data_IF_950379921773
#
_entry.id   IF_950379921773
#
_cell.length_a   1.000
_cell.length_b   1.000
_cell.length_c   1.000
_cell.angle_alpha   90.00
_cell.angle_beta   90.00
_cell.angle_gamma   90.00
#
_symmetry.space_group_name_H-M   'P 1'
#
loop_
_entity.id
_entity.type
_entity.pdbx_description
1 polymer ?
#
# COMPACT_ATOMS: atom_id res chain seq x y z
N UNK A 1 15.29 1.17 0.71
CA UNK A 1 15.35 2.57 1.85
C UNK A 1 14.18 3.17 1.33
N UNK A 2 13.97 4.26 2.29
CA UNK A 2 12.72 5.34 1.96
C UNK A 2 13.51 6.51 1.15
N UNK A 3 13.22 7.04 0.09
CA UNK A 3 14.14 8.07 -0.64
C UNK A 3 12.71 9.04 -1.00
N UNK A 4 12.81 10.61 -0.50
CA UNK A 4 11.48 11.05 -0.91
C UNK A 4 11.74 11.33 -2.78
N UNK A 5 12.67 11.13 -3.14
CA UNK A 5 12.32 11.40 -4.70
C UNK A 5 12.30 10.05 -5.71
N UNK A 6 12.18 8.90 -5.00
CA UNK A 6 12.34 8.11 -5.44
C UNK A 6 10.76 7.05 -5.33
N UNK A 7 10.55 6.36 -6.12
CA UNK A 7 9.24 5.31 -6.51
C UNK A 7 10.18 3.90 -5.76
N UNK A 8 9.46 3.58 -4.57
CA UNK A 8 9.67 2.02 -3.56
C UNK A 8 8.89 0.91 -4.45
N UNK A 9 9.51 0.63 -5.51
CA UNK A 9 9.11 -0.82 -5.75
C UNK A 9 8.83 -1.76 -5.05
N UNK A 10 9.70 -1.88 -3.99
CA UNK A 10 8.65 -2.93 -2.73
C UNK A 10 8.10 -2.10 -1.73
N UNK A 11 7.50 -1.06 -2.18
CA UNK A 11 6.36 -0.44 -1.10
C UNK A 11 4.90 -0.73 -2.22
N UNK A 12 4.06 -0.56 -1.36
CA UNK A 12 2.91 -0.75 -2.47
C UNK A 12 2.71 0.66 -3.03
N UNK A 13 1.98 0.74 -3.73
CA UNK A 13 1.45 2.18 -4.63
C UNK A 13 0.70 3.19 -3.62
N UNK A 14 0.15 3.23 -2.93
CA UNK A 14 -0.43 3.67 -1.92
C UNK A 14 0.74 4.37 -0.46
N UNK A 15 1.44 3.28 -0.06
CA UNK A 15 2.69 3.44 0.54
C UNK A 15 3.99 4.94 -0.46
N UNK A 16 4.03 4.19 -1.36
CA UNK A 16 4.37 5.80 -2.39
C UNK A 16 3.69 6.99 -2.38
N UNK A 17 2.51 6.86 -2.47
CA UNK A 17 1.77 8.10 -2.45
C UNK A 17 1.98 8.59 -1.25
N UNK A 18 1.75 7.90 -0.16
CA UNK A 18 1.38 8.38 1.07
C UNK A 18 3.16 9.08 1.73
N UNK A 19 4.12 8.24 1.50
CA UNK A 19 5.14 8.48 1.66
C UNK A 19 5.55 8.89 3.69
N UNK A 20 4.46 7.90 4.48
CA UNK A 20 4.40 7.97 5.69
C UNK A 20 3.56 6.38 6.34
N UNK A 21 3.56 6.66 7.54
CA UNK A 21 2.79 5.61 8.21
C UNK A 21 1.65 6.45 8.94
N UNK A 22 0.37 5.73 8.02
CA UNK A 22 -0.89 5.83 8.67
C UNK A 22 -1.15 6.15 10.05
N UNK A 23 -1.77 6.81 11.10
CA UNK A 23 -2.11 6.89 12.32
C UNK A 23 -3.97 6.91 12.56
N UNK A 24 -3.80 5.94 12.75
CA UNK A 24 -5.36 5.91 13.08
C UNK A 24 -6.20 5.47 11.83
N UNK A 25 -7.05 5.02 11.53
CA UNK A 25 -8.14 4.66 10.58
C UNK A 25 -8.01 5.87 9.27
N UNK A 26 -7.67 6.78 8.78
CA UNK A 26 -8.14 7.94 7.75
C UNK A 26 -7.54 7.65 6.85
N UNK A 27 -6.05 6.94 6.75
CA UNK A 27 -5.12 6.43 5.38
C UNK A 27 -5.04 5.16 5.42
N UNK A 28 -6.02 4.15 5.79
CA UNK A 28 -6.10 2.75 5.63
C UNK A 28 -6.08 2.21 4.45
N UNK A 29 -5.12 1.33 3.95
CA UNK A 29 -4.79 0.64 2.51
C UNK A 29 -6.29 0.40 1.61
N UNK A 30 -7.11 -0.10 2.90
CA UNK A 30 -8.25 -0.33 1.79
C UNK A 30 -9.47 0.56 1.77
N UNK A 31 -9.13 1.74 2.13
CA UNK A 31 -10.39 2.87 1.71
C UNK A 31 -9.67 4.17 1.78
N UNK A 32 -8.12 3.91 1.19
CA UNK A 32 -7.48 5.08 0.77
C UNK A 32 -8.20 5.59 -0.69
N UNK A 33 -8.54 4.99 -1.90
CA UNK A 33 -8.99 5.33 -2.51
C UNK A 33 -10.19 6.79 -2.47
N UNK A 34 -11.33 6.08 -1.71
CA UNK A 34 -12.53 6.69 -1.06
C UNK A 34 -12.06 7.60 -0.25
N UNK A 35 -10.74 7.83 0.19
CA UNK A 35 -10.69 9.15 0.99
C UNK A 35 -10.57 10.21 0.45
N UNK A 36 -11.92 11.45 0.52
CA UNK A 36 -11.94 12.50 0.18
C UNK A 36 -10.98 13.55 -0.39
N UNK A 37 -9.68 13.71 0.67
CA UNK A 37 -8.75 14.42 0.27
C UNK A 37 -7.29 13.77 -0.56
N UNK A 38 -7.49 12.55 -0.78
CA UNK A 38 -6.65 11.70 -1.78
C UNK A 38 -7.37 11.70 -3.29
N UNK A 39 -8.72 11.54 -3.62
CA UNK A 39 -9.40 12.40 -4.58
C UNK A 39 -8.83 13.21 -5.23
N UNK A 40 -9.16 14.04 -4.38
CA UNK A 40 -8.66 15.21 -4.57
C UNK A 40 -7.14 15.72 -5.08
N UNK A 41 -6.14 15.00 -4.60
CA UNK A 41 -4.66 15.07 -4.85
C UNK A 41 -5.11 14.22 -6.25
N UNK A 42 -5.52 13.07 -6.23
CA UNK A 42 -5.48 12.39 -7.61
C UNK A 42 -6.13 13.13 -9.02
N UNK A 43 -7.31 13.66 -8.57
CA UNK A 43 -7.76 14.76 -9.48
C UNK A 43 -7.05 15.85 -10.09
N UNK A 44 -6.28 16.52 -9.04
CA UNK A 44 -5.25 17.94 -9.44
C UNK A 44 -4.03 17.20 -10.54
N UNK A 45 -3.54 15.99 -9.26
CA UNK A 45 -2.67 15.34 -10.52
C UNK A 45 -2.81 14.90 -11.91
N UNK A 46 -3.94 14.99 -12.41
CA UNK A 46 -4.34 14.18 -13.13
C UNK A 46 -4.61 12.82 -13.67
N UNK A 47 -4.09 12.04 -12.22
CA UNK A 47 -4.24 10.04 -12.34
C UNK A 47 -5.11 9.81 -11.85
N UNK A 48 -6.58 9.93 -11.74
CA UNK A 48 -7.27 9.44 -11.70
C UNK A 48 -8.17 8.62 -12.43
N UNK A 49 -7.99 8.69 -13.98
CA UNK A 49 -8.25 8.10 -14.87
C UNK A 49 -7.21 7.53 -15.37
N UNK A 50 -6.23 7.50 -15.21
CA UNK A 50 -4.46 6.04 -15.70
C UNK A 50 -5.04 5.25 -14.47
N UNK A 51 -5.22 5.61 -13.31
CA UNK A 51 -5.14 4.81 -12.24
C UNK A 51 -6.13 4.09 -12.45
N UNK A 52 -7.56 4.35 -12.53
CA UNK A 52 -8.85 3.75 -13.31
C UNK A 52 -8.87 2.65 -13.77
N UNK A 53 -7.87 3.29 -15.36
CA UNK A 53 -7.47 2.04 -16.22
C UNK A 53 -6.61 1.03 -15.77
N UNK A 54 -5.54 1.39 -14.84
CA UNK A 54 -4.97 -0.01 -14.48
C UNK A 54 -5.33 -0.56 -13.13
N UNK A 55 -6.42 -0.03 -12.68
CA UNK A 55 -7.46 -0.74 -11.89
C UNK A 55 -8.03 -1.94 -12.53
N UNK A 56 -9.02 -1.43 -13.64
CA UNK A 56 -9.44 -2.29 -14.68
C UNK A 56 -8.65 -3.54 -14.88
N UNK A 57 -7.38 -2.98 -15.40
CA UNK A 57 -6.45 -4.38 -15.70
C UNK A 57 -6.08 -4.89 -14.72
N UNK A 58 -5.66 -4.87 -13.28
CA UNK A 58 -5.63 -5.44 -12.01
C UNK A 58 -6.96 -6.32 -12.16
N UNK A 59 -8.16 -5.73 -12.08
CA UNK A 59 -9.81 -6.78 -12.31
C UNK A 59 -9.51 -7.65 -13.03
N UNK A 60 -8.85 -7.45 -14.36
CA UNK A 60 -9.26 -8.49 -15.28
C UNK A 60 -8.58 -9.38 -15.33
N UNK A 61 -6.97 -9.16 -15.26
CA UNK A 61 -5.80 -10.42 -14.45
C UNK A 61 -6.21 -11.11 -13.41
N UNK A 62 -6.83 -10.45 -12.13
CA UNK A 62 -7.43 -10.94 -11.49
C UNK A 62 -8.14 -11.84 -11.22
N UNK A 63 -9.57 -11.97 -12.53
CA UNK A 63 -10.58 -12.97 -12.87
C UNK A 63 -9.74 -13.70 -13.95
N UNK A 64 -8.91 -13.39 -14.81
CA UNK A 64 -8.15 -14.64 -15.70
C UNK A 64 -7.55 -15.71 -14.61
N UNK A 65 -6.89 -15.55 -13.88
CA UNK A 65 -6.16 -15.75 -12.96
C UNK A 65 -6.67 -16.82 -11.90
N UNK A 66 -7.73 -16.37 -11.05
CA UNK A 66 -7.73 -16.51 -10.29
C UNK A 66 -9.48 -16.85 -9.56
N UNK A 67 -10.68 -16.82 -10.75
CA UNK A 67 -11.24 -17.23 -11.03
C UNK A 67 -11.89 -18.47 -10.90
N UNK A 68 -10.59 -18.98 -11.19
CA UNK A 68 -11.07 -20.95 -11.36
C UNK A 68 -10.50 -21.57 -10.41
N UNK A 69 -9.78 -20.87 -9.14
CA UNK A 69 -9.60 -21.48 -8.01
C UNK A 69 -10.49 -21.48 -6.95
N UNK A 70 -10.25 -22.57 -6.01
CA UNK A 70 -10.82 -22.64 -5.47
C UNK A 70 -10.72 -21.80 -3.91
N UNK A 71 -11.87 -21.21 -2.79
CA UNK A 71 -11.19 -20.65 -1.68
C UNK A 71 -10.40 -21.24 -0.86
N UNK A 72 -9.56 -20.13 -0.17
CA UNK A 72 -8.36 -20.82 0.68
C UNK A 72 -6.89 -21.30 -0.40
N UNK A 73 -6.90 -21.23 -1.74
CA UNK A 73 -6.05 -21.80 -2.37
C UNK A 73 -4.97 -20.62 -2.32
N UNK A 74 -3.97 -21.36 -2.28
CA UNK A 74 -2.13 -20.41 -1.24
C UNK A 74 -2.20 -19.43 -2.64
N UNK A 75 -1.89 -19.62 -3.45
CA UNK A 75 -1.85 -18.18 -5.13
C UNK A 75 -3.09 -17.10 -4.75
N UNK A 76 -3.91 -17.83 -4.47
CA UNK A 76 -4.97 -16.80 -4.43
C UNK A 76 -5.07 -16.09 -2.93
N UNK A 77 -4.88 -16.41 -1.85
CA UNK A 77 -4.36 -15.86 -0.46
C UNK A 77 -2.64 -14.82 -0.76
N UNK A 78 -2.01 -15.67 -1.23
CA UNK A 78 -0.88 -14.50 -1.98
C UNK A 78 -0.88 -13.43 -2.64
N UNK A 79 -1.29 -13.29 -3.65
CA UNK A 79 -1.64 -12.88 -4.93
C UNK A 79 -2.25 -12.25 -5.37
N UNK A 80 -3.88 -12.35 -4.77
CA UNK A 80 -4.69 -11.59 -5.16
C UNK A 80 -5.32 -9.84 -4.20
N UNK A 81 -5.86 -8.89 -5.21
CA UNK A 81 -5.48 -7.58 -4.71
C UNK A 81 -7.38 -7.69 -3.94
N UNK A 82 -7.82 -8.81 -4.18
CA UNK A 82 -9.89 -8.61 -4.33
C UNK A 82 -9.89 -10.03 -3.09
N UNK A 83 -10.58 -10.19 -2.57
CA UNK A 83 -11.28 -10.99 -1.76
C UNK A 83 -11.65 -12.10 -2.16
N UNK A 84 -11.72 -13.19 -2.26
CA UNK A 84 -12.68 -14.49 -2.56
C UNK A 84 -14.08 -13.62 -3.22
N UNK A 85 -14.95 -13.34 -1.87
CA UNK A 85 -16.27 -13.31 -1.93
C UNK A 85 -16.34 -11.84 -2.89
N UNK A 86 -15.45 -10.95 -3.05
CA UNK A 86 -15.98 -9.96 -4.00
C UNK A 86 -15.39 -10.36 -5.58
N UNK A 87 -15.31 -11.75 -5.98
CA UNK A 87 -15.06 -11.96 -7.14
C UNK A 87 -16.14 -11.73 -8.37
N UNK A 88 -17.55 -12.76 -7.13
CA UNK A 88 -18.20 -12.13 -8.56
C UNK A 88 -18.67 -10.65 -8.91
N UNK A 89 -18.69 -10.07 -7.96
CA UNK A 89 -18.68 -8.41 -8.12
C UNK A 89 -18.41 -7.88 -8.98
N UNK A 90 -16.91 -8.54 -8.77
CA UNK A 90 -15.78 -7.71 -9.74
C UNK A 90 -15.82 -7.94 -11.05
N UNK A 91 -16.25 -9.34 -11.54
CA UNK A 91 -16.55 -10.25 -12.82
C UNK A 91 -17.87 -9.41 -13.30
N UNK A 92 -18.81 -9.08 -12.31
CA UNK A 92 -19.61 -7.81 -13.14
C UNK A 92 -19.60 -6.59 -13.26
N UNK A 93 -18.43 -6.06 -12.71
CA UNK A 93 -18.14 -4.91 -12.83
C UNK A 93 -17.20 -4.75 -14.19
N UNK A 94 -16.60 -5.73 -13.79
CA UNK A 94 -15.66 -5.71 -15.92
C UNK A 94 -16.38 -6.22 -16.87
N UNK A 95 -17.33 -7.00 -16.92
CA UNK A 95 -18.61 -7.15 -17.56
C UNK A 95 -19.28 -5.66 -18.21
N UNK A 96 -20.07 -5.19 -17.22
CA UNK A 96 -20.54 -3.87 -17.18
C UNK A 96 -19.65 -2.71 -17.91
N UNK A 97 -18.32 -2.74 -17.79
CA UNK A 97 -16.99 -2.22 -18.43
C UNK A 97 -17.34 -2.39 -19.72
N UNK A 98 -17.19 -3.46 -20.05
CA UNK A 98 -16.97 -3.82 -21.91
C UNK A 98 -18.12 -3.34 -22.19
N UNK A 99 -18.96 -3.55 -21.75
CA UNK A 99 -20.36 -3.13 -22.56
C UNK A 99 -20.83 -1.47 -22.68
N UNK A 100 -20.34 -0.99 -21.87
CA UNK A 100 -20.83 0.96 -21.41
C UNK A 100 -19.63 1.29 -21.33
N UNK A 101 -18.41 1.40 -20.96
CA UNK A 101 -17.48 2.01 -20.66
C UNK A 101 -17.03 2.37 -18.88
N UNK A 102 -16.12 2.84 -18.85
CA UNK A 102 -15.56 2.90 -17.09
C UNK A 102 -16.49 4.33 -16.88
N UNK A 103 -17.11 4.98 -17.49
CA UNK A 103 -17.69 6.48 -17.81
C UNK A 103 -18.79 6.24 -17.27
N UNK A 104 -19.38 5.15 -16.89
CA UNK A 104 -20.82 4.92 -16.90
C UNK A 104 -21.04 4.11 -15.62
N UNK A 105 -19.88 3.68 -14.76
CA UNK A 105 -19.50 3.34 -13.59
C UNK A 105 -20.69 3.54 -12.39
N UNK A 106 -21.54 3.02 -11.71
CA UNK A 106 -21.48 3.58 -9.89
C UNK A 106 -20.27 4.07 -9.21
N UNK A 107 -20.42 4.73 -8.70
CA UNK A 107 -19.23 5.26 -7.77
C UNK A 107 -18.49 4.30 -7.23
N UNK A 108 -19.21 3.46 -6.10
CA UNK A 108 -18.60 2.03 -5.52
C UNK A 108 -18.07 1.33 -6.05
N UNK A 109 -18.37 1.14 -7.68
CA UNK A 109 -17.59 0.17 -8.72
C UNK A 109 -16.46 0.84 -9.11
N UNK A 110 -16.80 1.72 -9.54
CA UNK A 110 -15.44 2.89 -9.66
C UNK A 110 -14.33 3.13 -8.40
N UNK A 111 -14.85 3.32 -7.53
CA UNK A 111 -14.12 3.35 -5.77
C UNK A 111 -13.12 1.72 -5.66
N UNK A 112 -14.22 0.37 -5.92
CA UNK A 112 -13.32 -0.67 -5.80
C UNK A 112 -12.58 -0.80 -6.83
N UNK A 113 -12.50 -0.26 -8.24
CA UNK A 113 -11.40 -0.30 -9.24
C UNK A 113 -10.27 0.13 -9.07
N UNK A 114 -10.40 1.77 -8.88
CA UNK A 114 -9.43 2.70 -8.11
C UNK A 114 -8.72 2.34 -7.37
N UNK A 115 -9.19 1.41 -6.18
CA UNK A 115 -8.46 1.03 -4.81
C UNK A 115 -7.65 -0.37 -5.38
N UNK A 116 -7.91 -0.61 -6.69
CA UNK A 116 -6.81 -1.89 -6.92
C UNK A 116 -5.02 -1.49 -6.82
N UNK A 117 -5.20 -0.64 -7.53
CA UNK A 117 -3.64 -0.23 -7.99
C UNK A 117 -2.73 0.37 -6.81
N UNK A 118 -3.44 0.81 -5.78
CA UNK A 118 -3.16 1.20 -3.72
C UNK A 118 -2.64 0.02 -3.32
N UNK A 119 -2.98 -1.12 -3.88
CA UNK A 119 -2.33 -2.61 -2.88
C UNK A 119 -1.22 -2.90 -4.15
N UNK A 120 -0.79 -2.84 -5.32
CA UNK A 120 0.02 -3.50 -5.80
C UNK A 120 1.52 -3.13 -5.38
N UNK A 121 2.72 -4.01 -5.12
CA UNK A 121 3.65 -3.57 -4.99
C UNK A 121 4.44 -4.51 -6.50
N UNK A 122 5.22 -3.26 -7.06
CA UNK A 122 5.94 -3.88 -8.28
C UNK A 122 6.24 -5.36 -8.34
N UNK A 123 7.79 -5.18 -7.30
CA UNK A 123 8.37 -6.13 -7.52
C UNK A 123 7.90 -7.71 -7.26
N UNK A 124 6.67 -7.65 -6.40
CA UNK A 124 5.70 -8.62 -6.13
C UNK A 124 4.85 -9.54 -6.81
N UNK A 125 4.59 -8.63 -7.99
CA UNK A 125 3.22 -9.21 -8.71
C UNK A 125 3.58 -8.99 -9.83
N UNK A 126 4.87 -8.03 -10.34
CA UNK A 126 5.18 -7.76 -11.70
C UNK A 126 4.08 -7.99 -12.85
N UNK A 127 3.73 -6.94 -12.87
CA UNK A 127 2.35 -7.35 -14.15
C UNK A 127 2.74 -6.19 -15.42
N UNK A 128 3.60 -5.24 -15.01
CA UNK A 128 4.13 -4.84 -16.02
C UNK A 128 3.12 -3.33 -16.10
N UNK A 129 2.13 -3.17 -15.19
CA UNK A 129 1.02 -2.10 -15.32
C UNK A 129 1.47 -0.92 -14.77
N UNK A 130 2.58 -0.67 -13.86
CA UNK A 130 3.34 0.30 -13.71
C UNK A 130 4.48 0.38 -14.15
N UNK A 131 4.72 1.42 -15.22
CA UNK A 131 6.18 1.81 -15.75
C UNK A 131 6.61 3.50 -15.44
N UNK A 132 8.08 3.45 -15.45
CA UNK A 132 8.63 4.76 -15.30
C UNK A 132 7.82 6.37 -15.08
N UNK A 133 7.11 6.17 -16.43
CA UNK A 133 6.40 7.84 -16.29
C UNK A 133 5.23 8.02 -14.88
N UNK A 134 4.52 6.21 -14.86
CA UNK A 134 3.57 6.61 -13.78
C UNK A 134 4.17 6.65 -12.57
N UNK A 135 5.44 5.98 -12.10
CA UNK A 135 6.05 5.99 -11.16
C UNK A 135 6.16 7.57 -10.90
N UNK A 136 7.06 8.29 -11.57
CA UNK A 136 7.33 9.75 -11.76
C UNK A 136 5.90 10.31 -11.32
N UNK A 137 4.90 10.16 -11.88
CA UNK A 137 3.59 10.95 -11.55
C UNK A 137 2.91 10.94 -10.18
N UNK A 138 2.86 9.59 -9.39
CA UNK A 138 3.07 9.14 -8.58
C UNK A 138 3.83 9.81 -7.09
N UNK A 139 5.24 10.55 -7.62
CA UNK A 139 6.10 10.96 -7.07
C UNK A 139 5.53 12.53 -6.79
N UNK A 140 5.06 13.26 -7.72
CA UNK A 140 4.31 14.17 -8.14
C UNK A 140 3.52 14.33 -7.78
N UNK A 141 2.21 13.34 -6.95
CA UNK A 141 1.16 13.36 -6.41
C UNK A 141 1.37 13.30 -4.64
N UNK A 142 2.46 12.71 -4.28
CA UNK A 142 3.23 12.38 -3.32
C UNK A 142 3.52 14.13 -2.65
N UNK A 143 3.88 14.61 -3.75
CA UNK A 143 4.45 16.29 -3.16
C UNK A 143 3.13 16.75 -2.98
N UNK A 144 2.21 17.17 -3.94
CA UNK A 144 1.01 17.57 -3.52
C UNK A 144 0.23 17.10 -2.48
N UNK A 145 0.48 15.74 -2.36
CA UNK A 145 -0.54 15.24 -0.80
C UNK A 145 0.37 15.46 0.90
N UNK A 146 1.83 15.75 0.67
CA UNK A 146 2.35 16.33 1.60
C UNK A 146 2.04 17.42 1.58
N UNK A 147 2.25 18.47 0.60
CA UNK A 147 2.39 19.84 0.71
C UNK A 147 0.75 20.88 1.20
N UNK A 148 -0.15 19.70 0.33
CA UNK A 148 -1.36 20.14 0.59
C UNK A 148 -2.67 19.57 1.80
N UNK A 149 -1.75 18.98 2.31
CA UNK A 149 -2.42 17.98 3.60
C UNK A 149 -3.59 19.04 4.68
N UNK A 150 -4.18 19.09 4.62
CA UNK A 150 -5.65 19.54 5.32
C UNK A 150 -4.72 19.49 6.95
N UNK A 151 -4.41 20.98 7.97
CA UNK A 151 -4.11 21.00 9.25
C UNK A 151 -4.65 19.62 10.13
N UNK A 152 -6.48 19.51 9.81
CA UNK A 152 -6.72 18.36 10.48
C UNK A 152 -6.45 16.79 11.01
N UNK A 153 -5.77 16.38 9.53
CA UNK A 153 -5.39 15.67 9.25
C UNK A 153 -3.94 15.37 9.40
N UNK A 154 -3.38 16.50 9.92
CA UNK A 154 -1.67 15.94 10.28
C UNK A 154 -1.41 15.49 11.34
N UNK A 155 -2.17 14.89 12.30
CA UNK A 155 -2.48 13.61 13.07
C UNK A 155 -2.26 12.37 12.91
N UNK A 156 -3.15 12.44 11.54
CA UNK A 156 -3.91 10.96 11.13
C UNK A 156 -2.10 10.09 10.40
N UNK A 157 -1.29 10.88 9.83
CA UNK A 157 -0.13 10.41 9.33
C UNK A 157 1.25 10.44 9.88
N UNK A 158 2.52 10.29 9.59
CA UNK A 158 3.47 10.38 10.35
C UNK A 158 4.53 10.06 8.97
N UNK A 159 4.63 11.22 8.41
CA UNK A 159 5.39 11.23 7.40
C UNK A 159 7.07 10.55 7.69
N UNK A 160 7.90 10.02 6.13
CA UNK A 160 9.12 9.23 6.82
C UNK A 160 10.09 10.47 6.68
N UNK A 161 11.25 10.67 7.70
CA UNK A 161 12.07 11.45 7.32
C UNK A 161 13.25 10.86 8.59
N UNK A 162 14.41 11.24 7.05
CA UNK A 162 15.27 10.22 8.03
C UNK A 162 16.76 10.73 8.62
N UNK A 163 16.40 12.38 8.99
CA UNK A 163 16.40 12.66 10.50
C UNK A 163 15.88 12.41 11.64
N UNK A 164 14.01 11.52 11.85
CA UNK A 164 13.45 11.84 13.00
C UNK A 164 13.02 10.19 13.07
N UNK A 165 12.75 9.76 14.54
CA UNK A 165 12.19 8.23 14.80
C UNK A 165 10.50 8.80 14.02
N UNK A 166 10.30 7.89 13.40
CA UNK A 166 8.53 7.32 12.46
C UNK A 166 7.82 6.71 14.15
N UNK A 167 6.87 7.47 15.47
CA UNK A 167 6.63 6.70 16.08
C UNK A 167 5.34 5.72 15.59
N UNK A 168 5.20 5.62 14.92
CA UNK A 168 3.64 5.38 13.87
C UNK A 168 4.45 3.90 12.76
N UNK A 169 6.02 4.11 12.50
CA UNK A 169 6.30 2.86 12.11
C UNK A 169 6.40 1.75 13.37
N UNK A 170 7.07 0.60 13.20
CA UNK A 170 7.56 -0.10 13.88
C UNK A 170 8.96 -0.31 13.71
N UNK A 171 9.85 -0.65 14.75
CA UNK A 171 11.38 -0.25 15.25
C UNK A 171 11.94 -0.78 14.11
N UNK A 172 11.58 -2.15 13.73
CA UNK A 172 12.37 -2.46 12.28
C UNK A 172 12.42 -1.58 11.16
N UNK A 173 10.91 -1.30 10.97
CA UNK A 173 10.81 0.11 9.84
C UNK A 173 11.98 1.82 10.03
N UNK A 174 11.77 1.29 10.95
CA UNK A 174 12.45 2.89 11.89
C UNK A 174 14.01 2.55 11.14
N UNK A 175 14.79 1.35 11.48
CA UNK A 175 16.22 0.58 11.33
C UNK A 175 16.69 0.70 10.13
N UNK A 176 15.45 0.01 9.49
CA UNK A 176 16.31 -0.10 7.89
C UNK A 176 15.74 0.99 6.93
N UNK A 177 14.45 1.64 7.36
CA UNK A 177 14.54 3.32 6.56
C UNK A 177 13.79 2.90 5.58
N UNK A 178 13.01 1.60 5.41
CA UNK A 178 12.87 0.92 4.08
C UNK A 178 11.89 -0.30 4.15
N UNK A 179 11.82 -0.77 3.11
CA UNK A 179 11.23 -2.36 3.21
C UNK A 179 11.92 -3.12 2.56
N UNK A 180 11.66 -4.59 3.11
CA UNK A 180 12.31 -5.49 2.54
C UNK A 180 12.04 -5.84 1.31
N UNK A 181 12.62 -6.43 0.28
CA UNK A 181 13.12 -6.70 -1.17
C UNK A 181 11.68 -7.98 -1.09
N UNK A 182 10.90 -7.69 -1.96
CA UNK A 182 9.83 -8.76 -2.42
C UNK A 182 10.55 -9.87 -3.39
N UNK A 183 10.88 -11.42 -2.91
CA UNK A 183 10.75 -11.63 -3.67
C UNK A 183 12.54 -12.55 -3.41
N UNK A 184 12.74 -11.90 -2.36
CA UNK A 184 14.01 -13.14 -2.26
C UNK A 184 13.41 -13.87 -0.91
N UNK A 185 13.55 -15.63 -1.40
CA UNK A 185 13.30 -16.49 -0.34
C UNK A 185 14.64 -15.80 0.99
N UNK A 186 13.90 -16.58 2.49
CA UNK A 186 14.36 -16.05 3.04
C UNK A 186 15.26 -14.40 3.67
N UNK A 187 15.18 -13.89 3.12
CA UNK A 187 15.39 -12.43 3.55
C UNK A 187 14.82 -11.36 4.53
N UNK A 188 13.85 -11.55 4.47
CA UNK A 188 12.91 -11.85 5.88
C UNK A 188 13.91 -12.04 7.34
N UNK A 189 13.80 -13.39 7.14
CA UNK A 189 14.76 -14.35 8.09
C UNK A 189 16.07 -13.80 8.04
N UNK A 190 16.68 -13.27 7.14
CA UNK A 190 18.39 -13.16 7.34
C UNK A 190 18.29 -11.31 7.83
N UNK A 191 17.00 -10.88 7.57
CA UNK A 191 17.32 -9.36 8.43
C UNK A 191 16.99 -9.33 9.93
N UNK A 192 15.87 -10.48 10.07
CA UNK A 192 15.37 -10.30 11.66
C UNK A 192 17.08 -11.01 12.49
N UNK A 193 17.59 -12.29 11.76
CA UNK A 193 18.55 -12.53 12.15
C UNK A 193 19.32 -11.58 12.94
N UNK A 194 20.15 -10.47 11.56
CA UNK A 194 20.89 -9.37 11.66
C UNK A 194 20.95 -8.66 12.68
N UNK A 195 19.19 -8.23 12.28
CA UNK A 195 18.80 -7.23 14.03
C UNK A 195 19.04 -7.53 14.92
N UNK A 196 18.34 -8.81 15.39
CA UNK A 196 18.90 -10.11 16.72
C UNK A 196 20.01 -9.35 17.13
N UNK A 197 21.24 -9.68 16.09
CA UNK A 197 23.06 -9.61 16.17
C UNK A 197 23.15 -8.27 16.04
N UNK A 198 22.83 -7.40 15.86
CA UNK A 198 23.01 -5.91 16.72
C UNK A 198 22.25 -5.59 16.95
N UNK A 199 21.50 -5.93 18.10
CA UNK A 199 20.64 -5.02 19.13
C UNK A 199 21.67 -6.03 20.13
N UNK A 200 21.63 -7.53 20.27
CA UNK A 200 22.73 -8.05 20.75
C UNK A 200 24.03 -7.23 21.07
N UNK A 201 24.88 -7.01 20.30
CA UNK A 201 26.45 -6.22 20.27
C UNK A 201 25.83 -4.66 20.55
N UNK A 202 25.11 -4.44 20.45
CA UNK A 202 24.95 -2.94 21.14
C UNK A 202 24.10 -3.10 22.41
N UNK A 203 23.92 -4.29 23.16
CA UNK A 203 22.99 -4.46 24.64
C UNK A 203 21.74 -3.47 24.49
N UNK A 204 21.00 -3.43 23.39
CA UNK A 204 19.75 -2.93 22.93
C UNK A 204 18.54 -3.65 23.56
N UNK A 205 18.68 -4.96 23.73
CA UNK A 205 17.72 -6.45 23.64
C UNK A 205 16.76 -6.08 25.20
N UNK A 206 17.33 -5.57 25.85
CA UNK A 206 16.43 -5.69 27.22
C UNK A 206 15.58 -4.50 27.38
N UNK A 207 16.36 -3.24 26.24
CA UNK A 207 14.95 -2.29 25.97
C UNK A 207 14.67 -2.21 25.40
N UNK A 208 14.48 -3.16 24.45
CA UNK A 208 13.84 -3.10 22.87
C UNK A 208 12.20 -4.39 23.66
N UNK A 209 12.98 -5.16 24.87
CA UNK A 209 11.85 -6.01 25.14
C UNK A 209 10.96 -5.08 26.15
N UNK A 210 11.48 -4.19 26.90
CA UNK A 210 10.95 -3.32 27.91
C UNK A 210 9.79 -2.17 27.18
N UNK A 211 10.05 -1.71 26.07
CA UNK A 211 9.46 -1.02 25.36
C UNK A 211 8.52 -1.95 24.74
N UNK A 212 8.44 -3.17 24.26
CA UNK A 212 7.82 -4.00 23.64
C UNK A 212 6.36 -4.58 24.86
N UNK A 213 6.73 -4.49 25.79
CA UNK A 213 6.13 -5.02 27.36
C UNK A 213 5.16 -3.98 27.92
N UNK A 214 6.41 -2.42 27.69
CA UNK A 214 4.87 -1.79 28.12
C UNK A 214 4.20 -0.70 27.32
N UNK A 215 4.24 -1.56 26.33
CA UNK A 215 3.53 -0.75 24.58
C UNK A 215 2.04 -1.34 24.86
N UNK A 216 1.28 -0.41 25.36
CA UNK A 216 -0.49 -0.86 25.58
C UNK A 216 -1.39 -1.56 23.96
N UNK A 217 -1.38 -2.81 23.98
CA UNK A 217 -2.39 -3.34 23.42
C UNK A 217 -3.65 -2.71 23.78
N UNK A 218 -4.30 -1.88 22.96
CA UNK A 218 -5.94 -1.71 23.65
C UNK A 218 -6.73 -2.69 23.51
N UNK A 219 -7.86 -2.64 24.19
CA UNK A 219 -8.28 -3.49 24.41
C UNK A 219 -9.63 -4.47 23.21
N UNK A 220 -8.89 -4.39 22.05
CA UNK A 220 -9.14 -5.06 21.16
C UNK A 220 -7.96 -5.48 20.39
N UNK A 221 -7.17 -6.14 21.23
CA UNK A 221 -5.97 -6.75 20.68
C UNK A 221 -5.81 -7.89 20.15
N UNK A 222 -5.43 -8.30 18.54
CA UNK A 222 -5.38 -8.98 17.75
C UNK A 222 -4.02 -8.35 16.98
#
# INVERSE_FOLDING_TARGET
QFDLSRYNRNATMGENLLFGTPVGKSFNADNLAMHPYVRQVLKETGLSDDLLAVGRKLAETMLELFSDLPPGHELFERFSFIAYDDLPRVKEIIGQVASTGLDRLADDDRNLLLGLPFKMIVTKHRLGLIDEALENRILDARRTFASGLPSELHSTIEFFDQERYNNAASLQDNILFGKIASGQAGGGAQIGSLLRQILEELELRPLVLRVGLDYQVGTGGS
#
